data_IF_486472764435
#
_entry.id   IF_486472764435
#
_cell.length_a   1.000
_cell.length_b   1.000
_cell.length_c   1.000
_cell.angle_alpha   90.00
_cell.angle_beta   90.00
_cell.angle_gamma   90.00
#
_symmetry.space_group_name_H-M   'P 1'
#
loop_
_entity.id
_entity.type
_entity.pdbx_description
1 polymer ?
#
# COMPACT_ATOMS: atom_id res chain seq x y z
N UNK A 1 21.26 8.99 -16.20
CA UNK A 1 20.75 8.59 -15.68
C UNK A 1 19.93 8.35 -15.21
N UNK A 2 19.37 8.40 -15.11
CA UNK A 2 18.65 8.50 -14.43
C UNK A 2 18.48 7.83 -14.62
N UNK A 3 18.26 7.22 -14.47
CA UNK A 3 17.64 6.62 -14.69
C UNK A 3 16.73 6.17 -13.68
N UNK A 4 17.12 5.61 -13.21
CA UNK A 4 16.30 5.27 -12.09
C UNK A 4 14.66 5.54 -11.94
N UNK A 5 14.61 6.73 -11.87
CA UNK A 5 13.51 7.05 -11.99
C UNK A 5 12.17 6.82 -12.77
N UNK A 6 12.69 6.12 -13.74
CA UNK A 6 11.64 5.31 -14.80
C UNK A 6 10.94 4.18 -14.00
N UNK A 7 11.57 3.81 -13.55
CA UNK A 7 10.90 2.41 -12.65
C UNK A 7 10.26 2.62 -11.49
N UNK A 8 11.20 4.08 -10.30
CA UNK A 8 10.48 4.10 -9.41
C UNK A 8 10.46 5.31 -9.53
N UNK A 9 9.41 5.94 -9.21
CA UNK A 9 8.91 7.75 -8.83
C UNK A 9 8.91 8.23 -7.46
N UNK A 10 9.83 8.29 -6.78
CA UNK A 10 9.02 8.74 -5.54
C UNK A 10 8.41 9.83 -5.32
N UNK A 11 8.24 10.45 -6.27
CA UNK A 11 7.00 11.64 -6.62
C UNK A 11 5.71 11.20 -6.72
N UNK A 12 5.74 9.60 -7.12
CA UNK A 12 4.32 9.12 -6.89
C UNK A 12 3.69 8.56 -5.78
N UNK A 13 5.08 7.90 -4.97
CA UNK A 13 4.53 7.19 -3.95
C UNK A 13 4.77 7.89 -2.22
N UNK A 14 4.24 7.40 -1.74
CA UNK A 14 3.98 7.97 -0.16
C UNK A 14 4.16 6.91 0.97
N UNK A 15 5.05 7.47 2.02
CA UNK A 15 4.82 6.59 3.14
C UNK A 15 3.55 6.72 3.86
N UNK A 16 2.81 5.87 4.39
CA UNK A 16 1.57 6.55 5.41
C UNK A 16 1.45 5.51 6.28
N UNK A 17 1.01 5.13 7.80
CA UNK A 17 1.29 4.20 8.33
C UNK A 17 -0.45 3.37 7.94
N UNK A 18 0.49 2.02 8.87
CA UNK A 18 -0.80 0.71 8.42
C UNK A 18 -0.91 0.10 9.53
N UNK A 19 -2.21 -0.16 10.06
CA UNK A 19 -2.02 -1.60 11.41
C UNK A 19 -2.01 -2.52 10.37
N UNK A 20 -1.44 -3.00 10.68
CA UNK A 20 -1.50 -4.43 10.21
C UNK A 20 -1.67 -5.78 11.24
N UNK A 21 -2.20 -7.09 10.46
CA UNK A 21 -1.73 -8.41 11.56
C UNK A 21 -0.77 -9.10 11.00
N UNK A 22 0.22 -9.52 11.18
CA UNK A 22 1.24 -10.15 10.71
C UNK A 22 1.28 -11.96 11.43
N UNK A 23 0.90 -12.56 11.11
CA UNK A 23 0.69 -14.13 11.38
C UNK A 23 1.64 -14.47 11.51
N UNK A 24 1.47 -15.69 12.21
CA UNK A 24 2.85 -16.39 12.78
C UNK A 24 2.81 -17.53 11.11
N UNK A 25 2.37 -17.71 10.52
CA UNK A 25 2.18 -18.20 9.30
C UNK A 25 2.64 -17.22 8.21
N UNK A 26 3.26 -16.34 9.00
CA UNK A 26 3.51 -15.12 7.62
C UNK A 26 3.08 -14.45 6.86
N UNK A 27 1.72 -14.39 7.05
CA UNK A 27 0.59 -13.73 6.35
C UNK A 27 0.48 -12.43 6.79
N UNK A 28 0.31 -11.21 5.91
CA UNK A 28 0.35 -10.16 6.35
C UNK A 28 -1.10 -9.42 6.10
N UNK A 29 -2.06 -9.15 6.64
CA UNK A 29 -3.31 -8.72 6.84
C UNK A 29 -3.39 -7.08 7.11
N UNK A 30 -3.36 -6.21 6.25
CA UNK A 30 -3.51 -4.85 6.21
C UNK A 30 -5.30 -4.33 6.98
N UNK A 31 -5.42 -4.19 7.64
CA UNK A 31 -6.75 -3.45 8.71
C UNK A 31 -6.82 -1.96 8.64
N UNK A 32 -5.97 -1.32 8.63
CA UNK A 32 -6.17 0.31 8.49
C UNK A 32 -5.07 1.18 7.35
N UNK A 33 -5.44 1.84 7.24
CA UNK A 33 -4.28 2.84 6.45
C UNK A 33 -4.63 4.53 7.03
N UNK A 34 -3.61 4.79 6.93
CA UNK A 34 -3.89 6.38 7.36
C UNK A 34 -3.03 7.35 6.53
N UNK A 35 -4.10 7.92 5.63
CA UNK A 35 -3.78 8.76 4.55
C UNK A 35 -4.23 10.26 5.33
N UNK A 36 -3.52 11.29 4.95
CA UNK A 36 -3.83 12.78 4.90
C UNK A 36 -4.69 12.79 5.88
N UNK A 37 -4.21 12.16 7.46
CA UNK A 37 -4.62 12.15 8.63
C UNK A 37 -5.73 11.37 8.98
N UNK A 38 -6.77 11.55 7.96
CA UNK A 38 -7.61 10.02 8.15
C UNK A 38 -7.28 8.56 7.85
N UNK A 39 -7.87 8.49 9.00
CA UNK A 39 -8.08 6.54 8.96
C UNK A 39 -8.71 6.05 8.61
N UNK A 40 -8.61 4.57 7.42
CA UNK A 40 -9.57 4.40 6.52
C UNK A 40 -9.28 2.59 7.26
N UNK A 41 -10.38 2.18 7.25
CA UNK A 41 -10.65 1.09 7.01
C UNK A 41 -10.74 0.15 5.72
N UNK A 42 -9.68 -1.05 6.07
CA UNK A 42 -9.67 -1.43 4.54
C UNK A 42 -10.68 -2.56 4.70
N UNK A 43 -11.64 -2.19 3.87
CA UNK A 43 -13.22 -3.27 3.92
C UNK A 43 -12.42 -4.83 3.39
N UNK A 44 -11.78 -5.09 2.19
CA UNK A 44 -11.18 -5.53 1.76
C UNK A 44 -9.87 -5.67 1.02
N UNK A 45 -9.39 -6.99 0.63
CA UNK A 45 -7.93 -6.45 -0.07
C UNK A 45 -7.52 -8.08 -0.80
N UNK A 46 -6.77 -7.98 -1.45
CA UNK A 46 -6.44 -9.07 -2.31
C UNK A 46 -5.03 -8.84 -2.44
N UNK A 47 -4.01 -9.77 -2.19
CA UNK A 47 -2.48 -9.91 -2.74
C UNK A 47 -2.26 -10.41 -4.06
N UNK A 48 -1.66 -9.24 -4.62
CA UNK A 48 -1.35 -9.25 -6.31
C UNK A 48 0.37 -9.33 -6.19
N UNK A 49 0.31 -10.09 -7.54
CA UNK A 49 1.58 -10.76 -7.56
C UNK A 49 2.70 -10.16 -7.78
N UNK A 50 3.55 -10.31 -6.79
CA UNK A 50 5.13 -9.81 -6.85
C UNK A 50 5.60 -9.92 -7.98
N UNK A 51 5.70 -8.84 -8.68
CA UNK A 51 6.83 -9.04 -10.34
C UNK A 51 7.66 -8.46 -10.16
N UNK A 52 8.28 -7.80 -9.02
CA UNK A 52 9.43 -6.65 -9.30
C UNK A 52 10.10 -6.94 -7.42
N UNK A 53 11.09 -8.66 -7.95
CA UNK A 53 11.76 -9.00 -6.92
C UNK A 53 11.30 -9.14 -5.74
N UNK A 54 11.63 -9.15 -4.53
CA UNK A 54 10.89 -9.95 -3.36
C UNK A 54 11.12 -9.40 -2.20
N UNK A 55 11.16 -8.19 -2.59
CA UNK A 55 11.26 -7.11 -1.36
C UNK A 55 9.78 -6.36 -1.12
N UNK A 56 8.47 -6.50 -2.24
CA UNK A 56 7.73 -5.96 -1.98
C UNK A 56 6.52 -6.88 -2.03
N UNK A 57 5.21 -6.47 -1.39
CA UNK A 57 4.05 -7.43 -1.13
C UNK A 57 3.02 -6.35 -1.89
N UNK A 58 2.75 -6.29 -3.03
CA UNK A 58 1.62 -5.27 -3.41
C UNK A 58 -0.07 -5.83 -3.46
N UNK A 59 -0.87 -4.98 -2.07
CA UNK A 59 -2.49 -5.42 -2.01
C UNK A 59 -2.83 -4.31 -2.37
N UNK A 60 -4.33 -5.09 -3.32
CA UNK A 60 -5.52 -4.29 -3.70
C UNK A 60 -6.13 -4.29 -2.79
N UNK A 61 -6.38 -3.15 -1.99
CA UNK A 61 -7.20 -2.30 -1.02
C UNK A 61 -8.45 -1.33 -1.52
N UNK A 62 -9.47 -2.09 -1.04
CA UNK A 62 -11.16 -1.02 -1.07
C UNK A 62 -11.14 -0.94 0.24
N UNK A 63 -11.57 0.62 0.29
CA UNK A 63 -11.99 1.14 1.81
C UNK A 63 -13.07 2.07 0.80
N UNK A 64 -13.95 2.62 1.60
CA UNK A 64 -14.97 3.39 1.95
C UNK A 64 -15.04 4.74 2.49
N UNK A 65 -14.80 6.04 1.89
CA UNK A 65 -14.95 7.26 2.50
C UNK A 65 -15.99 7.69 2.18
N UNK A 66 -16.51 8.33 2.45
CA UNK A 66 -18.04 9.25 2.57
C UNK A 66 -18.76 8.76 1.62
N UNK A 67 -19.10 7.11 2.41
CA UNK A 67 -19.78 6.80 1.58
C UNK A 67 -19.84 6.18 0.30
N UNK A 68 -18.74 6.30 -0.63
CA UNK A 68 -17.88 6.12 -1.89
C UNK A 68 -16.74 4.35 -1.71
N UNK A 69 -16.75 3.73 -2.31
CA UNK A 69 -15.56 2.79 -2.10
C UNK A 69 -14.93 3.22 -3.14
N UNK A 70 -13.42 3.49 -2.40
CA UNK A 70 -11.95 3.26 -3.17
C UNK A 70 -11.62 2.17 -3.14
N UNK A 71 -10.76 2.18 -4.68
CA UNK A 71 -9.31 1.05 -5.01
C UNK A 71 -7.88 1.77 -4.96
N UNK A 72 -7.67 1.20 -4.05
CA UNK A 72 -5.90 1.67 -4.32
C UNK A 72 -4.82 0.47 -4.19
N UNK A 73 -4.03 1.24 -4.49
CA UNK A 73 -2.80 -0.35 -4.64
C UNK A 73 -1.86 0.11 -2.72
N UNK A 74 -1.89 -0.77 -2.18
CA UNK A 74 -0.68 -0.60 -1.32
C UNK A 74 0.35 -1.40 -1.40
N UNK A 75 1.14 -0.66 -0.99
CA UNK A 75 3.01 -1.46 -1.16
C UNK A 75 3.54 -1.74 0.04
N UNK A 76 3.98 -2.72 0.86
CA UNK A 76 4.74 -2.87 1.85
C UNK A 76 6.16 -3.34 1.55
N UNK A 77 6.85 -2.84 1.57
CA UNK A 77 8.17 -3.03 1.72
C UNK A 77 9.08 -4.09 2.62
N UNK A 78 9.49 -5.00 2.26
CA UNK A 78 10.21 -6.22 3.37
C UNK A 78 11.39 -5.86 3.89
N UNK A 79 11.92 -5.07 3.04
CA UNK A 79 13.54 -4.68 3.68
C UNK A 79 12.97 -3.43 4.63
N UNK A 80 12.68 -2.46 4.28
CA UNK A 80 12.47 -1.15 4.79
C UNK A 80 11.52 -0.94 5.83
N UNK A 81 10.53 -2.00 5.90
CA UNK A 81 9.06 -2.34 6.88
C UNK A 81 8.58 -1.33 6.77
N UNK A 82 8.17 -0.91 5.47
CA UNK A 82 7.72 0.37 5.06
C UNK A 82 6.25 0.13 4.76
N UNK A 83 5.19 1.25 4.74
CA UNK A 83 3.79 1.20 3.75
C UNK A 83 4.14 2.26 2.78
N UNK A 84 3.44 2.30 1.24
CA UNK A 84 3.72 3.21 0.44
C UNK A 84 2.62 3.39 -0.50
N UNK A 85 1.76 4.11 -0.53
CA UNK A 85 0.67 4.31 -1.78
C UNK A 85 0.97 5.09 -2.92
N UNK A 86 0.26 4.78 -3.64
CA UNK A 86 0.77 6.06 -5.55
C UNK A 86 -0.27 7.46 -4.94
N UNK A 87 0.22 8.50 -4.82
CA UNK A 87 -0.45 9.81 -4.55
C UNK A 87 -1.51 9.90 -5.54
N UNK A 88 -1.35 9.18 -6.86
CA UNK A 88 -2.52 9.88 -7.80
C UNK A 88 -3.79 8.53 -7.16
N UNK A 89 -3.95 7.97 -6.53
CA UNK A 89 -4.96 7.72 -5.86
C UNK A 89 -5.98 8.88 -5.16
N UNK A 90 -5.15 9.56 -4.84
CA UNK A 90 -5.92 10.37 -3.21
C UNK A 90 -5.13 12.13 -3.35
N UNK A 91 -5.11 12.25 -4.56
CA UNK A 91 -5.27 13.55 -4.97
C UNK A 91 -6.45 14.14 -5.36
#
# INVERSE_FOLDING_TARGET
MTLSNSVFDAKHIRCVSVIAVFSSTGDIKPLYVTINWVKLKIETYTVLDSTFGDNWINFLCTVVNHGKQKQFKLQYNLHEHAWFVETKYFS
#
